data_IF_432694202558
#
_entry.id   IF_432694202558
#
_cell.length_a   1.000
_cell.length_b   1.000
_cell.length_c   1.000
_cell.angle_alpha   90.00
_cell.angle_beta   90.00
_cell.angle_gamma   90.00
#
_symmetry.space_group_name_H-M   'P 1'
#
loop_
_entity.id
_entity.type
_entity.pdbx_description
1 polymer ?
#
# COMPACT_ATOMS: atom_id res chain seq x y z
N UNK A 1 7.69 9.74 -14.34
CA UNK A 1 7.15 11.52 -14.47
C UNK A 1 7.45 11.43 -13.20
N UNK A 2 8.48 13.06 -12.96
CA UNK A 2 8.96 13.67 -11.51
C UNK A 2 8.34 14.92 -11.75
N UNK A 3 7.51 14.91 -10.70
CA UNK A 3 6.83 16.53 -9.97
C UNK A 3 7.84 17.56 -10.12
N UNK A 4 9.28 17.24 -8.96
CA UNK A 4 10.51 18.26 -8.52
C UNK A 4 10.60 18.80 -10.10
N UNK A 5 10.99 17.84 -11.31
CA UNK A 5 11.06 18.62 -12.23
C UNK A 5 10.60 19.47 -13.23
N UNK A 6 8.77 18.96 -13.02
CA UNK A 6 8.01 20.00 -13.58
C UNK A 6 8.23 21.63 -12.95
N UNK A 7 8.12 21.37 -11.57
CA UNK A 7 7.84 22.46 -10.73
C UNK A 7 9.03 23.36 -10.66
N UNK A 8 10.25 23.07 -11.76
CA UNK A 8 11.33 24.20 -11.62
C UNK A 8 10.91 25.13 -13.20
N UNK A 9 10.07 24.63 -13.71
CA UNK A 9 9.14 25.80 -14.78
C UNK A 9 8.70 27.06 -13.84
N UNK A 10 8.87 27.97 -14.61
CA UNK A 10 8.58 29.54 -13.64
C UNK A 10 6.83 29.50 -14.56
N UNK A 11 6.18 28.87 -15.45
CA UNK A 11 5.00 28.91 -15.46
C UNK A 11 4.31 27.98 -14.59
N UNK A 12 4.73 27.07 -14.11
CA UNK A 12 3.56 25.54 -13.37
C UNK A 12 4.09 26.93 -11.79
N UNK A 13 2.36 26.52 -11.60
CA UNK A 13 1.50 27.20 -10.45
C UNK A 13 1.84 26.26 -9.40
N UNK A 14 2.84 26.54 -8.07
CA UNK A 14 2.49 26.04 -7.03
C UNK A 14 2.14 25.96 -6.03
N UNK A 15 0.58 26.03 -6.01
CA UNK A 15 -1.00 26.42 -5.20
C UNK A 15 -1.11 24.98 -4.96
N UNK A 16 -0.82 24.83 -3.52
CA UNK A 16 -1.69 23.78 -3.03
C UNK A 16 -3.29 23.06 -3.19
N UNK A 17 -3.16 22.12 -3.91
CA UNK A 17 -4.82 21.55 -3.87
C UNK A 17 -5.39 20.99 -2.38
N UNK A 18 -6.10 21.70 -2.08
CA UNK A 18 -6.61 21.18 -0.44
C UNK A 18 -7.77 20.30 -0.44
N UNK A 19 -8.47 19.94 -2.11
CA UNK A 19 -9.21 18.83 -2.00
C UNK A 19 -7.85 17.56 -1.87
N UNK A 20 -6.85 17.59 -3.10
CA UNK A 20 -6.08 16.64 -2.98
C UNK A 20 -5.35 16.23 -1.89
N UNK A 21 -5.35 17.52 -0.72
CA UNK A 21 -4.78 17.31 0.37
C UNK A 21 -5.39 16.42 0.91
N UNK A 22 -6.65 16.79 1.10
CA UNK A 22 -7.88 15.89 1.65
C UNK A 22 -7.87 14.61 1.54
N UNK A 23 -7.77 14.33 0.08
CA UNK A 23 -7.98 13.06 -0.27
C UNK A 23 -6.53 11.94 0.08
N UNK A 24 -5.16 12.63 -0.05
CA UNK A 24 -4.38 12.32 0.83
C UNK A 24 -4.59 11.71 1.97
N UNK A 25 -4.58 12.50 2.96
CA UNK A 25 -4.98 12.61 4.37
C UNK A 25 -5.82 10.96 4.75
N UNK A 26 -6.30 10.74 3.47
CA UNK A 26 -7.71 9.58 3.76
C UNK A 26 -7.32 8.67 3.08
N UNK A 27 -6.46 8.12 2.14
CA UNK A 27 -6.04 7.12 1.63
C UNK A 27 -4.70 7.04 1.23
N UNK A 28 -3.95 7.90 2.15
CA UNK A 28 -2.22 7.65 2.46
C UNK A 28 -1.69 8.37 0.68
N UNK A 29 -2.27 8.52 -0.52
CA UNK A 29 -1.80 8.61 -1.57
C UNK A 29 -3.06 9.66 -2.17
N UNK A 30 -2.12 10.98 -3.52
CA UNK A 30 -2.92 11.53 -3.76
C UNK A 30 -3.75 10.54 -5.27
N UNK A 31 -5.33 10.13 -5.41
CA UNK A 31 -5.65 9.60 -6.33
C UNK A 31 -5.44 10.46 -7.79
N UNK A 32 -5.07 9.36 -8.59
CA UNK A 32 -5.36 10.10 -10.11
C UNK A 32 -6.57 10.72 -10.66
N UNK A 33 -7.26 11.37 -11.17
CA UNK A 33 -6.06 12.67 -11.64
C UNK A 33 -5.29 13.22 -11.13
N UNK A 34 -5.84 13.69 -9.93
CA UNK A 34 -5.59 14.73 -9.24
C UNK A 34 -4.07 14.44 -9.21
N UNK A 35 -3.10 15.51 -8.58
CA UNK A 35 -2.15 15.91 -8.21
C UNK A 35 -1.52 16.84 -6.98
N UNK A 36 -1.36 16.54 -5.29
CA UNK A 36 -1.18 17.13 -4.83
C UNK A 36 -1.49 18.95 -5.23
N UNK A 37 -0.12 19.50 -6.31
CA UNK A 37 -0.50 20.80 -7.05
C UNK A 37 -1.67 20.96 -7.85
N UNK A 38 -2.74 22.04 -7.95
CA UNK A 38 -3.49 22.36 -8.51
C UNK A 38 -3.27 22.56 -9.96
N UNK A 39 -2.33 23.23 -10.44
CA UNK A 39 -1.87 22.97 -11.83
C UNK A 39 -1.15 21.86 -12.68
N UNK A 40 -1.40 20.66 -11.60
CA UNK A 40 -0.57 19.73 -12.54
C UNK A 40 -1.78 18.55 -12.15
N UNK A 41 -1.51 17.88 -13.33
CA UNK A 41 -2.91 16.69 -13.37
C UNK A 41 -2.13 15.11 -13.55
N UNK A 42 -2.18 13.99 -12.99
CA UNK A 42 -1.93 12.66 -13.48
C UNK A 42 -2.35 12.18 -14.17
N UNK A 43 -1.88 11.33 -15.34
CA UNK A 43 -2.25 10.89 -16.55
C UNK A 43 -2.62 9.27 -15.86
N UNK A 44 -4.53 8.82 -16.02
CA UNK A 44 -4.89 8.19 -15.25
C UNK A 44 -3.59 6.36 -16.07
N UNK A 45 -3.71 5.44 -15.24
CA UNK A 45 -3.35 4.30 -15.84
C UNK A 45 -4.38 3.52 -16.69
N UNK A 46 -3.85 3.44 -17.84
CA UNK A 46 -4.24 2.48 -18.65
C UNK A 46 -5.01 3.39 -20.14
N UNK A 47 -4.38 4.80 -20.08
CA UNK A 47 -4.96 5.88 -20.54
C UNK A 47 -4.11 6.21 -21.31
N UNK A 48 -4.23 6.41 -22.86
CA UNK A 48 -3.75 7.16 -23.72
C UNK A 48 -4.03 8.99 -23.67
N UNK A 49 -3.04 9.96 -24.39
CA UNK A 49 -3.79 11.39 -24.16
C UNK A 49 -2.90 12.23 -25.04
N UNK A 50 -4.30 12.49 -26.08
CA UNK A 50 -3.62 13.47 -27.32
C UNK A 50 -4.01 14.78 -27.25
N UNK A 51 -2.49 14.91 -27.64
CA UNK A 51 -2.55 17.38 -27.82
C UNK A 51 -2.04 17.08 -29.18
N UNK A 52 -3.29 18.26 -29.70
CA UNK A 52 -3.21 18.72 -31.16
C UNK A 52 -3.69 20.11 -31.19
N UNK A 53 -3.29 20.90 -31.80
CA UNK A 53 -3.94 22.27 -31.71
C UNK A 53 -4.87 22.99 -30.77
N UNK A 54 -3.64 22.65 -29.41
CA UNK A 54 -4.72 23.39 -28.35
C UNK A 54 -5.36 22.22 -27.57
N UNK A 55 -5.89 21.11 -27.79
CA UNK A 55 -7.12 20.61 -27.35
C UNK A 55 -6.11 19.07 -27.09
N UNK A 56 -6.84 19.20 -25.69
CA UNK A 56 -6.19 17.63 -24.82
C UNK A 56 -7.30 16.68 -25.00
N UNK A 57 -7.26 15.49 -25.49
CA UNK A 57 -8.08 14.42 -25.16
C UNK A 57 -7.25 13.25 -24.26
N UNK A 58 -7.80 12.64 -23.65
CA UNK A 58 -8.12 11.74 -22.67
C UNK A 58 -8.44 10.21 -22.78
N UNK A 59 -8.11 9.18 -23.01
CA UNK A 59 -8.95 8.35 -23.79
C UNK A 59 -8.24 6.62 -22.92
N UNK A 60 -9.42 5.70 -22.61
CA UNK A 60 -9.03 4.68 -22.31
C UNK A 60 -8.45 4.02 -23.18
N UNK A 61 -7.55 3.10 -22.79
CA UNK A 61 -6.91 1.94 -24.02
C UNK A 61 -7.06 0.59 -23.31
N UNK A 62 -7.43 0.48 -21.62
CA UNK A 62 -7.52 -0.93 -21.31
C UNK A 62 -7.52 -0.48 -19.85
N UNK A 63 -9.10 -1.27 -19.62
CA UNK A 63 -9.22 -1.44 -17.85
C UNK A 63 -9.29 -3.11 -17.61
N UNK A 64 -9.41 -3.27 -16.60
CA UNK A 64 -9.87 -4.56 -15.95
C UNK A 64 -11.30 -4.69 -15.76
N UNK A 65 -12.09 -5.92 -15.83
CA UNK A 65 -13.51 -6.24 -16.10
C UNK A 65 -13.43 -7.68 -14.97
N UNK A 66 -13.76 -7.60 -13.70
CA UNK A 66 -14.53 -8.39 -12.93
C UNK A 66 -15.58 -9.33 -13.90
N UNK A 67 -15.47 -10.15 -14.16
CA UNK A 67 -16.54 -11.15 -14.80
C UNK A 67 -16.24 -12.51 -14.66
N UNK A 68 -16.48 -13.22 -13.35
CA UNK A 68 -16.24 -14.43 -13.38
C UNK A 68 -16.90 -15.22 -13.72
N UNK A 69 -16.04 -16.12 -14.25
CA UNK A 69 -16.47 -17.62 -15.13
C UNK A 69 -16.56 -18.57 -13.81
N UNK A 70 -17.80 -18.89 -13.94
CA UNK A 70 -18.21 -20.17 -13.13
C UNK A 70 -18.12 -21.09 -13.28
N UNK A 71 -17.39 -22.11 -14.39
CA UNK A 71 -17.76 -22.83 -15.23
C UNK A 71 -16.27 -23.12 -15.03
N UNK A 72 -15.09 -22.82 -14.88
CA UNK A 72 -13.80 -22.78 -14.57
C UNK A 72 -13.42 -23.83 -13.02
N UNK A 73 -13.33 -24.77 -13.16
CA UNK A 73 -13.07 -25.72 -12.11
C UNK A 73 -11.88 -25.80 -11.14
N UNK A 74 -11.84 -25.85 -10.11
CA UNK A 74 -10.55 -25.43 -9.48
C UNK A 74 -9.07 -25.83 -9.59
N UNK A 75 -9.14 -26.93 -10.24
CA UNK A 75 -7.98 -27.92 -11.15
C UNK A 75 -7.24 -27.42 -12.33
N UNK A 76 -8.49 -26.78 -13.21
CA UNK A 76 -8.47 -26.04 -14.38
C UNK A 76 -7.67 -25.05 -13.96
N UNK A 77 -8.28 -23.88 -13.32
CA UNK A 77 -8.00 -22.70 -12.58
C UNK A 77 -6.51 -22.80 -12.09
N UNK A 78 -5.86 -24.20 -11.47
CA UNK A 78 -4.55 -24.02 -10.69
C UNK A 78 -3.70 -24.13 -11.67
N UNK A 79 -3.79 -24.87 -13.18
CA UNK A 79 -3.25 -24.95 -14.51
C UNK A 79 -2.74 -23.81 -15.41
N UNK A 80 -4.10 -23.06 -15.56
CA UNK A 80 -4.26 -22.03 -16.45
C UNK A 80 -3.42 -20.88 -15.42
N UNK A 81 -3.40 -20.82 -14.38
CA UNK A 81 -2.67 -20.01 -13.46
C UNK A 81 -1.16 -20.01 -13.54
N UNK A 82 -0.58 -21.34 -13.38
CA UNK A 82 0.68 -21.74 -13.21
C UNK A 82 0.91 -21.40 -14.81
N UNK A 83 0.21 -21.86 -15.86
CA UNK A 83 0.43 -21.31 -17.03
C UNK A 83 0.92 -20.18 -17.54
N UNK A 84 -0.54 -19.05 -17.49
CA UNK A 84 0.34 -17.51 -17.29
C UNK A 84 1.24 -16.92 -16.23
N UNK A 85 1.24 -17.17 -14.71
CA UNK A 85 2.23 -17.52 -14.25
C UNK A 85 3.64 -17.42 -14.82
N UNK A 86 4.03 -18.85 -15.17
CA UNK A 86 5.10 -19.47 -15.77
C UNK A 86 5.54 -18.40 -17.00
N UNK A 87 4.58 -18.05 -17.81
CA UNK A 87 4.96 -17.22 -18.95
C UNK A 87 5.58 -16.07 -18.79
N UNK A 88 4.49 -15.74 -17.04
CA UNK A 88 4.79 -14.02 -17.06
C UNK A 88 6.46 -13.94 -16.62
N UNK A 89 6.60 -14.97 -15.90
CA UNK A 89 7.71 -14.74 -15.16
C UNK A 89 9.06 -14.99 -16.19
N UNK A 90 9.25 -16.05 -16.59
CA UNK A 90 10.17 -16.41 -17.87
C UNK A 90 10.09 -15.13 -18.71
N UNK A 91 9.07 -14.25 -19.32
CA UNK A 91 9.32 -12.82 -20.06
C UNK A 91 9.87 -11.93 -19.13
N UNK A 92 9.70 -11.86 -17.92
CA UNK A 92 10.38 -10.80 -17.33
C UNK A 92 11.71 -10.84 -16.48
N UNK A 93 12.03 -12.50 -17.12
CA UNK A 93 13.34 -12.70 -16.38
C UNK A 93 14.45 -12.26 -17.83
N UNK A 94 13.73 -12.00 -18.75
CA UNK A 94 15.07 -11.23 -19.91
C UNK A 94 15.54 -10.01 -19.68
N UNK A 95 16.96 -10.52 -19.72
CA UNK A 95 18.16 -9.59 -19.12
C UNK A 95 19.57 -9.46 -19.74
N UNK A 96 19.84 -8.84 -20.51
CA UNK A 96 21.44 -8.85 -20.65
C UNK A 96 22.27 -8.22 -19.12
N UNK A 97 21.75 -8.01 -18.32
CA UNK A 97 22.04 -8.07 -16.57
C UNK A 97 22.35 -8.17 -15.80
N UNK A 98 22.85 -8.43 -14.62
CA UNK A 98 22.09 -9.60 -13.33
C UNK A 98 20.72 -9.30 -12.74
N UNK A 99 20.36 -10.21 -12.61
CA UNK A 99 19.15 -10.01 -12.09
C UNK A 99 18.50 -10.93 -10.93
N UNK A 100 17.82 -10.35 -10.22
CA UNK A 100 17.48 -11.00 -8.58
C UNK A 100 15.90 -10.80 -8.14
N UNK A 101 15.69 -11.14 -7.45
CA UNK A 101 14.46 -11.29 -6.90
C UNK A 101 14.44 -11.00 -5.46
N UNK A 102 12.95 -10.05 -5.00
CA UNK A 102 12.83 -9.52 -3.92
C UNK A 102 12.00 -10.83 -2.79
N UNK A 103 12.46 -11.52 -1.75
CA UNK A 103 12.13 -12.63 -1.11
C UNK A 103 11.85 -12.15 0.41
N UNK A 104 10.35 -12.24 0.61
CA UNK A 104 9.92 -11.94 1.81
C UNK A 104 9.46 -12.96 2.84
N UNK A 105 9.73 -14.27 1.95
CA UNK A 105 8.96 -15.50 2.84
C UNK A 105 7.50 -14.91 2.63
N UNK A 106 6.63 -14.30 2.07
CA UNK A 106 5.38 -13.76 1.84
C UNK A 106 4.84 -14.82 0.66
N UNK A 107 3.41 -15.47 0.46
CA UNK A 107 3.09 -15.99 -0.72
C UNK A 107 3.68 -15.60 -2.36
N UNK A 108 3.56 -14.06 -2.21
CA UNK A 108 3.33 -13.58 -3.69
C UNK A 108 5.24 -13.37 -4.04
N UNK A 109 5.74 -13.13 -3.67
CA UNK A 109 7.46 -13.32 -3.80
C UNK A 109 7.75 -14.64 -3.59
N UNK A 110 7.50 -15.43 -2.94
CA UNK A 110 7.75 -17.01 -3.08
C UNK A 110 7.29 -17.46 -4.71
N UNK A 111 5.74 -16.55 -4.65
CA UNK A 111 5.35 -17.09 -5.94
C UNK A 111 6.38 -16.76 -7.31
N UNK A 112 6.80 -15.59 -7.54
CA UNK A 112 7.69 -15.19 -8.36
C UNK A 112 8.85 -15.63 -7.92
N UNK A 113 9.36 -16.10 -7.22
CA UNK A 113 11.01 -17.01 -6.71
C UNK A 113 10.79 -18.14 -7.16
N UNK A 114 9.50 -19.06 -7.10
CA UNK A 114 9.45 -20.36 -7.44
C UNK A 114 9.45 -20.77 -8.68
N UNK A 115 8.80 -20.11 -9.82
CA UNK A 115 8.60 -19.88 -10.99
C UNK A 115 10.12 -19.13 -11.84
N UNK A 116 10.98 -18.20 -11.31
CA UNK A 116 11.82 -17.89 -11.52
C UNK A 116 12.71 -18.67 -11.44
N UNK A 117 12.89 -19.40 -10.18
CA UNK A 117 13.86 -21.11 -10.08
C UNK A 117 13.69 -22.05 -10.76
N UNK A 118 12.87 -22.20 -12.05
CA UNK A 118 12.28 -23.00 -12.65
C UNK A 118 13.00 -23.22 -14.16
N UNK A 119 13.68 -21.46 -14.16
CA UNK A 119 14.44 -20.80 -15.72
C UNK A 119 15.66 -20.41 -15.13
N UNK A 120 15.88 -20.44 -13.86
CA UNK A 120 17.00 -19.54 -13.93
C UNK A 120 17.85 -20.47 -13.30
N UNK A 121 17.53 -21.84 -12.88
CA UNK A 121 17.82 -22.81 -11.70
C UNK A 121 18.70 -22.13 -10.19
N UNK A 122 19.80 -22.67 -9.82
CA UNK A 122 20.60 -22.86 -8.53
C UNK A 122 21.13 -21.18 -8.47
N UNK A 123 21.25 -20.30 -9.20
CA UNK A 123 22.11 -19.31 -9.34
C UNK A 123 21.03 -18.61 -9.58
N UNK A 124 19.25 -18.19 -9.28
CA UNK A 124 19.02 -17.34 -8.66
C UNK A 124 18.82 -16.52 -7.41
N UNK A 125 19.02 -15.26 -7.41
CA UNK A 125 19.87 -14.20 -6.56
C UNK A 125 18.43 -13.85 -5.78
N UNK A 126 18.77 -13.82 -4.57
CA UNK A 126 16.95 -13.46 -3.86
C UNK A 126 17.59 -12.74 -2.74
N UNK A 127 17.15 -11.87 -2.28
CA UNK A 127 17.17 -10.22 -1.43
C UNK A 127 16.01 -10.21 -0.53
N UNK A 128 16.24 -10.66 0.46
CA UNK A 128 15.54 -9.97 2.01
C UNK A 128 16.03 -9.01 3.02
N UNK A 129 15.74 -8.24 3.55
CA UNK A 129 15.62 -7.07 4.77
C UNK A 129 15.12 -7.53 6.07
N UNK A 130 16.31 -7.41 7.16
CA UNK A 130 15.91 -8.62 8.41
C UNK A 130 15.39 -6.82 9.35
N UNK A 131 14.72 -7.26 10.19
CA UNK A 131 14.40 -6.28 11.34
C UNK A 131 15.33 -6.70 12.66
N UNK A 132 15.54 -5.79 13.58
CA UNK A 132 15.78 -6.36 15.19
C UNK A 132 14.65 -6.38 16.03
N UNK A 133 13.69 -5.75 15.68
CA UNK A 133 12.60 -6.04 16.24
C UNK A 133 11.61 -7.38 15.47
N UNK A 134 11.37 -8.55 16.63
CA UNK A 134 11.09 -9.78 15.35
C UNK A 134 9.64 -9.79 14.92
N UNK A 135 9.15 -8.89 15.90
CA UNK A 135 7.65 -8.81 15.22
C UNK A 135 7.33 -8.07 13.99
N UNK A 136 8.79 -7.34 13.45
CA UNK A 136 8.50 -6.70 12.26
C UNK A 136 9.15 -7.87 11.10
N UNK A 137 10.47 -8.79 11.41
CA UNK A 137 11.44 -9.51 11.17
C UNK A 137 10.63 -10.32 10.27
N UNK A 138 11.01 -10.81 8.61
CA UNK A 138 10.71 -11.78 8.19
C UNK A 138 11.70 -12.86 7.71
N UNK A 139 13.08 -12.18 7.65
CA UNK A 139 13.99 -12.91 7.65
C UNK A 139 14.03 -14.60 7.74
N UNK A 140 14.00 -15.14 8.83
CA UNK A 140 13.54 -16.23 8.48
C UNK A 140 12.68 -17.18 8.00
N UNK A 141 11.74 -16.55 7.83
CA UNK A 141 10.91 -16.99 6.64
C UNK A 141 11.43 -17.18 4.91
N UNK A 142 11.78 -15.79 4.72
CA UNK A 142 12.57 -15.88 3.32
C UNK A 142 13.95 -16.68 3.43
N UNK A 143 14.45 -17.27 4.62
CA UNK A 143 15.60 -18.06 4.23
C UNK A 143 15.02 -19.19 4.38
N UNK A 144 13.88 -19.72 5.08
CA UNK A 144 13.14 -20.74 4.93
C UNK A 144 12.98 -21.65 2.82
N UNK A 145 12.15 -20.39 2.78
CA UNK A 145 11.75 -20.02 0.89
C UNK A 145 12.76 -20.49 0.02
N UNK A 146 13.98 -19.71 0.25
CA UNK A 146 14.99 -19.53 -0.23
C UNK A 146 15.40 -21.36 -0.44
N UNK A 147 15.94 -21.70 1.00
CA UNK A 147 16.55 -23.39 1.25
C UNK A 147 15.50 -24.01 0.44
N UNK A 148 14.20 -23.92 0.42
CA UNK A 148 13.15 -24.77 -0.54
C UNK A 148 13.46 -24.50 -1.84
N UNK A 149 13.77 -23.24 -2.29
CA UNK A 149 13.88 -23.34 -3.86
C UNK A 149 15.34 -23.12 -4.09
N UNK A 150 16.29 -23.71 -3.55
CA UNK A 150 17.76 -23.86 -3.55
C UNK A 150 18.46 -22.55 -4.03
N UNK A 151 18.05 -21.09 -3.74
CA UNK A 151 17.90 -19.97 -3.99
C UNK A 151 19.95 -19.32 -3.79
N UNK A 152 20.60 -18.27 -4.16
CA UNK A 152 21.24 -17.82 -3.68
C UNK A 152 20.92 -16.55 -2.92
N UNK A 153 20.76 -16.88 -1.33
CA UNK A 153 19.83 -16.00 -0.79
C UNK A 153 20.86 -14.87 0.16
N UNK A 154 20.71 -13.71 -0.10
CA UNK A 154 21.16 -12.35 0.12
C UNK A 154 20.23 -11.53 1.34
N UNK A 155 20.99 -11.67 2.41
CA UNK A 155 19.61 -10.88 3.66
C UNK A 155 20.81 -9.74 4.25
N UNK A 156 20.58 -8.22 4.50
CA UNK A 156 20.10 -7.49 5.81
C UNK A 156 19.72 -7.00 6.60
N UNK A 157 19.84 -6.90 8.01
CA UNK A 157 19.21 -6.59 8.73
C UNK A 157 19.71 -4.86 8.57
N UNK A 158 18.08 -4.25 9.53
CA UNK A 158 18.13 -2.88 9.36
C UNK A 158 18.50 -2.61 10.34
N UNK A 159 18.97 -0.89 10.62
CA UNK A 159 19.29 -0.58 12.42
C UNK A 159 18.49 0.46 12.12
N UNK A 160 17.79 0.77 12.90
CA UNK A 160 16.96 1.80 13.53
C UNK A 160 17.74 3.43 13.07
N UNK A 161 19.05 3.34 13.47
CA UNK A 161 19.84 4.91 12.74
C UNK A 161 19.46 5.08 11.51
N UNK A 162 19.85 4.53 10.25
CA UNK A 162 19.65 4.66 9.57
C UNK A 162 18.51 4.89 8.78
N UNK A 163 17.30 4.17 9.73
CA UNK A 163 15.86 4.77 9.40
C UNK A 163 15.82 6.37 9.02
N UNK A 164 16.40 6.86 10.24
CA UNK A 164 16.57 8.52 10.77
C UNK A 164 16.72 9.56 9.36
N UNK A 165 17.67 9.20 8.98
CA UNK A 165 18.47 9.70 7.73
C UNK A 165 17.57 10.07 6.48
N UNK A 166 17.41 8.69 6.53
CA UNK A 166 16.23 8.47 5.15
C UNK A 166 15.10 9.36 5.70
N UNK A 167 14.11 9.54 6.43
CA UNK A 167 13.27 9.47 6.90
C UNK A 167 13.11 11.25 6.41
N UNK A 168 14.21 11.81 7.27
CA UNK A 168 14.76 13.61 6.26
C UNK A 168 14.82 13.69 5.26
N UNK A 169 14.92 12.76 4.55
CA UNK A 169 15.03 12.57 3.11
C UNK A 169 14.12 11.78 2.06
N UNK A 170 13.10 11.65 2.08
CA UNK A 170 11.59 11.48 1.74
C UNK A 170 11.13 12.13 1.07
N UNK A 171 11.12 13.82 0.93
CA UNK A 171 10.86 14.28 -0.07
C UNK A 171 11.39 14.38 -1.16
N UNK A 172 12.85 14.61 -1.03
CA UNK A 172 13.77 13.69 -2.02
C UNK A 172 13.19 12.57 -3.42
N UNK A 173 13.15 11.80 -2.59
CA UNK A 173 12.61 10.79 -2.92
C UNK A 173 11.42 10.75 -3.81
N UNK A 174 10.23 11.42 -2.92
CA UNK A 174 9.08 11.43 -3.55
C UNK A 174 8.71 13.14 -3.75
N UNK A 175 7.89 12.84 -5.04
CA UNK A 175 7.53 13.85 -5.57
C UNK A 175 5.99 14.36 -5.26
N UNK A 176 5.59 13.33 -4.68
CA UNK A 176 4.16 14.03 -3.54
C UNK A 176 4.19 13.19 -2.54
N UNK A 177 3.35 13.94 -1.56
CA UNK A 177 3.55 13.04 -0.24
C UNK A 177 2.74 11.65 -0.46
N UNK A 178 3.87 10.72 0.28
CA UNK A 178 2.68 9.27 0.33
C UNK A 178 2.84 9.01 1.91
N UNK A 179 2.00 8.28 2.20
CA UNK A 179 1.67 8.06 3.64
C UNK A 179 2.17 6.05 3.58
N UNK A 180 2.72 5.88 2.80
CA UNK A 180 2.98 4.57 3.19
C UNK A 180 4.40 4.38 3.71
N UNK A 181 4.50 4.10 5.17
CA UNK A 181 6.02 4.05 5.94
C UNK A 181 6.57 2.81 5.33
N UNK A 182 6.36 1.69 4.29
CA UNK A 182 6.93 0.93 3.61
C UNK A 182 8.20 1.32 2.50
N UNK A 183 8.40 2.61 2.48
CA UNK A 183 8.88 3.59 1.77
C UNK A 183 10.32 2.67 2.19
N UNK A 184 10.84 3.29 3.34
CA UNK A 184 11.75 3.23 4.06
C UNK A 184 12.52 1.85 3.64
N UNK A 185 11.65 0.91 4.00
CA UNK A 185 12.55 -0.53 4.07
C UNK A 185 13.10 -0.57 2.56
N UNK A 186 11.61 -0.69 1.40
CA UNK A 186 11.80 -0.69 -0.02
C UNK A 186 12.96 -0.26 -0.48
N UNK A 187 13.25 1.40 -0.22
CA UNK A 187 14.16 1.63 -0.55
C UNK A 187 15.99 1.15 -0.13
N UNK A 188 16.02 0.78 1.44
CA UNK A 188 17.00 0.04 1.86
C UNK A 188 17.01 -1.03 1.24
N UNK A 189 16.45 -1.87 1.21
CA UNK A 189 16.71 -3.16 0.43
C UNK A 189 16.57 -3.37 -1.40
N UNK A 190 16.18 -1.95 -1.88
CA UNK A 190 16.84 -1.70 -3.25
C UNK A 190 18.13 -1.56 -2.95
N UNK A 191 18.47 -0.12 -2.64
CA UNK A 191 20.27 -0.09 -2.59
C UNK A 191 20.89 -1.25 -2.24
N UNK A 192 20.34 -2.45 -1.05
CA UNK A 192 21.09 -3.43 -0.99
C UNK A 192 21.39 -4.48 -2.07
N UNK A 193 20.02 -4.68 -2.42
CA UNK A 193 19.88 -5.56 -3.68
C UNK A 193 20.93 -4.96 -5.24
N UNK A 194 20.65 -3.44 -5.25
CA UNK A 194 21.71 -2.67 -6.85
C UNK A 194 22.82 -2.93 -6.15
N UNK A 195 23.90 -3.49 -4.88
CA UNK A 195 25.12 -4.08 -4.85
C UNK A 195 25.44 -4.69 -5.80
N UNK A 196 24.54 -5.90 -5.70
CA UNK A 196 24.55 -7.48 -6.66
C UNK A 196 24.04 -7.49 -8.12
N UNK A 197 22.90 -6.73 -8.29
CA UNK A 197 22.22 -6.73 -9.87
C UNK A 197 21.83 -5.47 -9.90
N UNK A 198 20.88 -5.27 -11.45
CA UNK A 198 20.47 -3.85 -11.91
C UNK A 198 18.94 -4.03 -11.76
N UNK A 199 18.31 -5.51 -12.18
CA UNK A 199 17.09 -5.66 -11.80
C UNK A 199 16.61 -6.54 -11.17
N UNK A 200 15.79 -6.19 -10.62
CA UNK A 200 14.78 -7.13 -9.47
C UNK A 200 13.59 -7.47 -10.12
N UNK A 201 13.20 -8.45 -9.59
CA UNK A 201 11.59 -9.08 -9.99
C UNK A 201 10.71 -9.02 -8.09
N UNK A 202 9.49 -8.54 -7.97
CA UNK A 202 8.88 -8.09 -7.17
C UNK A 202 7.80 -9.24 -7.13
N UNK A 203 6.63 -9.07 -6.21
CA UNK A 203 5.60 -9.56 -6.00
C UNK A 203 4.67 -9.17 -5.67
N UNK A 204 4.53 -7.71 -5.96
CA UNK A 204 3.71 -6.61 -5.84
C UNK A 204 3.40 -7.29 -7.14
N UNK A 205 1.36 -6.86 -6.41
CA UNK A 205 -0.19 -6.80 -7.38
C UNK A 205 -0.85 -8.66 -6.47
N UNK A 206 -0.15 -9.20 -6.08
CA UNK A 206 -0.70 -10.95 -5.17
C UNK A 206 -1.34 -10.87 -4.66
N UNK A 207 -1.75 -9.81 -3.50
CA UNK A 207 -2.44 -9.50 -2.71
C UNK A 207 -3.96 -9.04 -3.43
N UNK A 208 -3.93 -7.70 -4.62
CA UNK A 208 -4.75 -7.03 -4.48
C UNK A 208 -5.66 -8.21 -6.27
N UNK A 209 -5.00 -9.13 -6.44
CA UNK A 209 -5.19 -9.91 -7.76
C UNK A 209 -6.30 -11.48 -6.86
N UNK A 210 -5.28 -11.87 -5.70
CA UNK A 210 -5.96 -12.73 -5.14
C UNK A 210 -6.47 -12.99 -3.72
N UNK A 211 -7.03 -11.51 -3.42
CA UNK A 211 -7.27 -11.30 -2.06
C UNK A 211 -7.18 -11.78 -0.95
N UNK A 212 -5.82 -11.01 -0.92
CA UNK A 212 -4.67 -11.15 -0.22
C UNK A 212 -4.68 -10.54 1.09
N UNK A 213 -5.58 -9.79 1.32
CA UNK A 213 -5.84 -8.23 2.75
C UNK A 213 -6.51 -8.92 3.43
N UNK A 214 -6.21 -8.89 5.04
CA UNK A 214 -7.22 -8.91 6.14
C UNK A 214 -8.46 -8.38 6.11
N UNK A 215 -8.29 -7.54 5.23
CA UNK A 215 -9.83 -6.41 4.88
C UNK A 215 -10.78 -7.27 4.03
N UNK A 216 -10.62 -8.15 2.93
CA UNK A 216 -11.29 -9.32 2.66
C UNK A 216 -12.06 -10.10 3.72
N UNK A 217 -11.14 -10.51 4.85
CA UNK A 217 -12.04 -11.13 5.97
C UNK A 217 -12.89 -10.58 6.95
N UNK A 218 -12.35 -8.98 6.56
CA UNK A 218 -13.30 -8.37 7.85
C UNK A 218 -14.33 -8.05 7.36
N UNK A 219 -14.29 -7.71 5.73
CA UNK A 219 -15.73 -7.55 4.69
C UNK A 219 -16.93 -9.17 5.27
N UNK A 220 -15.90 -10.22 5.19
CA UNK A 220 -16.87 -11.12 5.35
C UNK A 220 -17.43 -11.08 7.06
N UNK A 221 -16.79 -11.49 7.95
CA UNK A 221 -17.23 -10.98 9.19
C UNK A 221 -18.26 -10.07 9.67
N UNK A 222 -18.09 -8.63 8.90
CA UNK A 222 -18.67 -7.00 8.72
C UNK A 222 -20.14 -7.63 8.23
N UNK A 223 -20.55 -8.86 7.18
CA UNK A 223 -21.97 -8.84 6.72
C UNK A 223 -22.39 -10.08 7.92
N UNK A 224 -21.76 -10.82 8.59
CA UNK A 224 -22.35 -11.38 9.67
C UNK A 224 -22.68 -10.17 11.04
N UNK A 225 -22.15 -9.69 11.30
CA UNK A 225 -22.07 -8.55 12.26
C UNK A 225 -23.63 -7.35 12.01
N UNK A 226 -23.10 -7.58 10.78
CA UNK A 226 -24.70 -6.67 10.09
C UNK A 226 -26.11 -7.13 10.59
N UNK A 227 -26.05 -8.23 10.71
CA UNK A 227 -27.00 -9.26 11.08
C UNK A 227 -27.41 -8.66 12.53
N UNK A 228 -26.51 -8.09 13.57
CA UNK A 228 -26.60 -7.48 14.74
C UNK A 228 -27.33 -6.31 14.77
N UNK A 229 -28.44 -6.16 15.36
CA UNK A 229 -28.52 -4.41 16.03
C UNK A 229 -27.57 -3.59 16.53
N UNK A 230 -27.57 -2.43 15.48
CA UNK A 230 -26.00 -1.50 15.87
C UNK A 230 -25.84 -1.23 17.16
N UNK A 231 -26.79 -1.06 17.77
CA UNK A 231 -27.00 -0.59 19.03
C UNK A 231 -26.50 -1.35 20.33
N UNK A 232 -26.49 -2.88 19.85
CA UNK A 232 -26.16 -3.67 20.66
C UNK A 232 -24.75 -3.83 20.68
N UNK A 233 -23.71 -3.89 19.29
CA UNK A 233 -22.31 -3.77 19.05
C UNK A 233 -21.63 -2.40 19.75
N UNK A 234 -22.54 -1.37 19.69
CA UNK A 234 -22.02 0.00 20.10
C UNK A 234 -22.22 0.03 21.72
N UNK A 235 -23.23 -0.40 22.25
CA UNK A 235 -23.17 -0.25 23.61
C UNK A 235 -22.31 -1.52 24.62
N UNK A 236 -22.47 -2.94 24.28
CA UNK A 236 -21.68 -4.23 24.71
C UNK A 236 -20.56 -4.32 24.10
N UNK A 237 -19.78 -4.36 23.11
CA UNK A 237 -18.38 -4.60 22.00
C UNK A 237 -17.77 -3.52 22.16
N UNK A 238 -18.15 -2.07 21.50
CA UNK A 238 -17.45 -0.75 20.99
C UNK A 238 -16.80 -0.63 22.39
N UNK A 239 -17.29 -0.18 23.67
CA UNK A 239 -16.47 0.10 24.94
C UNK A 239 -15.48 -0.84 25.50
N UNK A 240 -15.57 -1.61 25.33
CA UNK A 240 -14.59 -3.07 25.38
C UNK A 240 -13.45 -3.02 24.60
N UNK A 241 -13.88 -3.03 23.30
CA UNK A 241 -12.72 -2.93 22.24
C UNK A 241 -12.06 -1.63 22.35
N UNK A 242 -12.49 -0.46 22.77
CA UNK A 242 -12.01 0.71 23.21
C UNK A 242 -10.67 0.64 24.45
N UNK A 243 -11.12 -0.37 25.45
CA UNK A 243 -10.76 -0.25 26.81
C UNK A 243 -9.41 -1.40 26.67
N UNK A 244 -9.66 -2.23 25.21
CA UNK A 244 -8.17 -2.77 24.83
C UNK A 244 -6.40 -2.52 24.99
N UNK A 245 -5.23 -2.86 25.79
CA UNK A 245 -4.45 -2.76 25.41
C UNK A 245 -3.95 -2.09 24.57
N UNK A 246 -2.96 -1.13 24.57
CA UNK A 246 -2.76 -0.57 23.19
C UNK A 246 -1.37 -1.49 22.64
N UNK A 247 -1.35 -2.07 21.82
CA UNK A 247 0.60 -2.63 21.29
C UNK A 247 1.06 -2.33 20.45
N UNK A 248 2.02 -2.09 20.31
CA UNK A 248 2.86 -1.37 19.24
C UNK A 248 3.61 -2.86 18.42
N UNK A 249 2.99 -4.02 18.12
CA UNK A 249 3.43 -4.57 17.25
C UNK A 249 2.60 -4.59 15.89
N UNK A 250 3.27 -5.29 15.22
CA UNK A 250 3.19 -5.31 13.81
C UNK A 250 1.62 -5.85 13.70
N UNK A 251 0.41 -5.50 13.08
CA UNK A 251 -1.18 -5.51 13.10
C UNK A 251 -1.78 -6.65 14.33
N UNK A 252 -1.49 -6.13 15.37
CA UNK A 252 -1.77 -6.06 16.28
C UNK A 252 -3.48 -6.47 16.91
N UNK A 253 -3.72 -7.47 17.47
CA UNK A 253 -4.94 -7.69 17.58
C UNK A 253 -6.37 -6.54 18.30
N UNK A 254 -5.58 -5.86 19.13
CA UNK A 254 -6.22 -4.83 19.71
C UNK A 254 -6.54 -3.30 18.23
N UNK A 255 -5.59 -3.31 17.71
CA UNK A 255 -5.75 -2.44 16.26
C UNK A 255 -6.56 -3.12 15.45
N UNK A 256 -6.76 -4.14 14.87
CA UNK A 256 -7.59 -5.22 14.06
C UNK A 256 -8.73 -5.00 14.68
N UNK A 257 -9.11 -5.16 15.77
CA UNK A 257 -10.78 -4.89 16.53
C UNK A 257 -10.86 -3.61 16.52
N UNK A 258 -10.46 -1.63 16.78
CA UNK A 258 -10.59 -1.16 16.76
C UNK A 258 -10.90 -0.65 15.41
N UNK A 259 -10.13 -0.48 14.42
CA UNK A 259 -9.69 -0.78 13.18
C UNK A 259 -11.63 -1.26 12.67
N UNK A 260 -11.86 -2.34 13.26
CA UNK A 260 -13.01 -2.75 12.33
C UNK A 260 -14.12 -2.10 12.91
N UNK A 261 -14.57 -2.32 13.69
CA UNK A 261 -15.56 -1.78 14.43
C UNK A 261 -15.87 0.01 14.27
N UNK A 262 -14.52 0.92 13.30
CA UNK A 262 -14.69 1.99 13.19
C UNK A 262 -15.33 2.15 11.73
N UNK A 263 -15.04 1.11 11.42
CA UNK A 263 -15.43 1.28 9.84
C UNK A 263 -17.02 0.26 9.59
N UNK A 264 -17.42 0.08 10.95
CA UNK A 264 -19.06 -0.47 10.75
C UNK A 264 -20.14 0.33 10.78
N UNK A 265 -20.03 1.65 11.26
CA UNK A 265 -20.74 3.02 10.60
C UNK A 265 -20.63 3.34 9.55
N UNK A 266 -19.59 3.01 8.50
CA UNK A 266 -19.85 3.43 7.24
C UNK A 266 -20.37 1.92 5.90
N UNK A 267 -20.81 2.94 4.89
CA UNK A 267 -21.14 1.73 3.84
C UNK A 267 -19.95 0.61 3.45
N UNK A 268 -20.32 -0.36 2.25
CA UNK A 268 -18.69 -1.48 1.82
C UNK A 268 -17.67 -0.31 1.46
N UNK A 269 -18.18 0.29 0.67
CA UNK A 269 -16.86 1.14 0.07
C UNK A 269 -15.93 2.18 1.08
N UNK A 270 -16.83 3.08 1.84
CA UNK A 270 -16.06 3.86 2.81
C UNK A 270 -15.96 2.81 3.83
N UNK A 271 -16.22 1.57 4.80
CA UNK A 271 -15.57 1.04 4.93
C UNK A 271 -14.22 0.43 4.91
N UNK A 272 -14.21 0.18 3.60
CA UNK A 272 -12.88 -0.61 3.43
C UNK A 272 -11.61 0.59 3.35
N UNK A 273 -12.62 2.22 2.83
CA UNK A 273 -11.59 2.92 2.79
C UNK A 273 -10.83 3.38 4.68
N UNK A 274 -11.68 3.02 5.57
CA UNK A 274 -11.81 3.38 6.76
C UNK A 274 -10.46 2.42 7.41
N UNK A 275 -10.58 1.30 6.60
CA UNK A 275 -9.77 0.04 7.09
C UNK A 275 -8.47 0.10 6.44
N UNK A 276 -8.38 0.53 5.51
CA UNK A 276 -6.63 0.95 4.56
C UNK A 276 -6.39 1.88 4.92
N UNK A 277 -6.82 3.26 5.26
CA UNK A 277 -6.47 4.76 4.88
C UNK A 277 -5.98 5.17 6.32
N UNK A 278 -6.07 6.88 6.36
CA UNK A 278 -5.23 7.25 7.70
C UNK A 278 -6.45 8.30 8.37
N UNK A 279 -6.81 9.04 7.57
CA UNK A 279 -8.07 10.19 8.69
C UNK A 279 -9.49 9.80 8.10
N UNK A 280 -10.54 9.34 9.00
CA UNK A 280 -11.82 9.42 8.20
C UNK A 280 -12.39 11.13 8.17
N UNK A 281 -13.05 11.36 6.97
CA UNK A 281 -14.09 12.51 6.77
C UNK A 281 -14.27 13.61 8.49
N UNK A 282 -14.73 12.47 9.10
CA UNK A 282 -15.34 13.35 10.78
C UNK A 282 -14.05 13.59 11.01
N UNK A 283 -12.49 13.02 11.43
CA UNK A 283 -11.37 13.43 11.79
C UNK A 283 -10.97 14.68 11.13
N UNK A 284 -11.29 15.01 9.26
CA UNK A 284 -10.29 16.17 8.80
C UNK A 284 -10.72 17.26 9.30
N UNK A 285 -12.26 16.78 9.18
CA UNK A 285 -13.48 18.09 9.90
C UNK A 285 -12.37 18.67 11.29
N UNK A 286 -12.23 18.02 12.57
CA UNK A 286 -11.49 18.40 13.75
C UNK A 286 -10.26 18.95 13.40
N UNK A 287 -9.38 18.09 12.51
CA UNK A 287 -8.44 18.38 12.03
C UNK A 287 -8.07 19.62 11.48
N UNK A 288 -8.47 20.15 10.44
CA UNK A 288 -8.27 21.14 9.13
C UNK A 288 -8.97 22.73 9.93
N UNK A 289 -7.98 23.84 9.99
CA UNK A 289 -8.50 24.76 10.08
C UNK A 289 -9.95 25.38 9.49
N UNK A 290 -10.99 26.05 10.08
CA UNK A 290 -11.79 26.64 9.32
C UNK A 290 -12.02 27.35 7.78
N UNK A 291 -10.62 28.35 7.67
CA UNK A 291 -10.11 28.38 6.67
C UNK A 291 -9.71 27.69 5.31
N UNK A 292 -8.92 26.79 5.81
CA UNK A 292 -8.81 25.62 5.36
C UNK A 292 -9.78 24.63 4.36
N UNK A 293 -10.93 24.61 5.69
CA UNK A 293 -12.18 23.74 5.11
C UNK A 293 -12.87 24.90 4.32
N UNK A 294 -13.09 25.83 4.28
CA UNK A 294 -13.69 26.79 3.14
C UNK A 294 -13.08 27.17 2.11
N UNK A 295 -11.44 26.88 2.15
CA UNK A 295 -10.70 26.74 0.48
C UNK A 295 -10.71 25.81 -0.23
N UNK A 296 -11.50 24.79 0.65
CA UNK A 296 -11.50 23.43 -0.59
C UNK A 296 -12.50 23.64 -1.41
N UNK A 297 -12.16 22.98 -2.50
CA UNK A 297 -13.73 23.13 -3.80
C UNK A 297 -14.98 21.58 -3.34
N UNK A 298 -13.98 20.61 -2.97
CA UNK A 298 -14.58 19.51 -1.94
C UNK A 298 -14.31 19.02 -0.25
N UNK A 299 -15.60 19.42 -0.09
CA UNK A 299 -15.27 18.60 1.51
C UNK A 299 -15.10 17.21 1.77
N UNK A 300 -13.84 17.24 2.84
CA UNK A 300 -13.15 15.55 3.20
C UNK A 300 -14.38 14.80 3.22
N UNK A 301 -14.20 13.68 2.36
CA UNK A 301 -15.06 12.57 1.74
C UNK A 301 -14.23 11.37 1.08
N UNK A 302 -14.89 10.33 0.89
CA UNK A 302 -14.60 9.49 0.51
C UNK A 302 -14.45 9.00 -1.32
N UNK A 303 -15.07 10.45 -2.00
CA UNK A 303 -15.78 10.56 -3.11
C UNK A 303 -14.76 10.03 -4.33
N UNK A 304 -13.40 9.83 -3.76
CA UNK A 304 -12.37 9.62 -5.13
C UNK A 304 -12.42 7.91 -5.25
N UNK A 305 -12.99 7.05 -4.03
CA UNK A 305 -13.40 5.64 -4.13
C UNK A 305 -14.40 5.32 -5.11
N UNK A 306 -15.60 5.78 -5.04
CA UNK A 306 -16.65 6.25 -5.57
C UNK A 306 -16.24 6.30 -7.43
N UNK A 307 -15.29 7.43 -7.35
CA UNK A 307 -15.25 7.77 -9.48
C UNK A 307 -14.34 7.00 -9.67
N UNK A 308 -13.67 6.26 -8.89
CA UNK A 308 -12.80 4.83 -9.30
C UNK A 308 -13.65 4.00 -9.83
N UNK A 309 -14.25 3.45 -8.86
CA UNK A 309 -15.62 2.51 -9.05
C UNK A 309 -16.57 2.61 -9.85
N UNK A 310 -16.99 4.02 -10.64
CA UNK A 310 -18.11 4.70 -11.56
C UNK A 310 -17.25 3.48 -13.18
N UNK A 311 -15.83 4.00 -12.88
CA UNK A 311 -14.59 3.65 -13.92
C UNK A 311 -15.09 1.88 -14.16
N UNK A 312 -15.24 1.03 -13.11
CA UNK A 312 -15.19 -0.43 -13.32
C UNK A 312 -16.55 -0.59 -14.15
N UNK A 313 -15.72 -1.74 -14.98
CA UNK A 313 -16.97 -1.97 -16.24
C UNK A 313 -17.74 -3.19 -15.62
N UNK A 314 -17.17 -3.72 -15.29
CA UNK A 314 -17.49 -5.03 -13.86
C UNK A 314 -17.33 -4.97 -12.28
N UNK A 315 -17.88 -5.34 -11.62
CA UNK A 315 -17.48 -5.42 -10.08
C UNK A 315 -18.84 -5.80 -9.20
N UNK A 316 -18.91 -7.05 -8.53
CA UNK A 316 -19.92 -6.76 -7.52
C UNK A 316 -19.48 -7.74 -6.16
N UNK A 317 -20.17 -7.12 -5.32
CA UNK A 317 -20.11 -7.68 -3.76
C UNK A 317 -18.47 -7.37 -3.65
N UNK A 318 -17.14 -8.08 -3.08
CA UNK A 318 -16.30 -8.36 -2.82
C UNK A 318 -15.43 -8.11 -3.74
N UNK A 319 -15.52 -7.75 -5.09
CA UNK A 319 -14.63 -8.02 -5.98
C UNK A 319 -14.95 -6.49 -6.53
N UNK A 320 -15.83 -5.69 -5.87
CA UNK A 320 -15.52 -4.32 -5.76
C UNK A 320 -14.41 -3.51 -5.13
N UNK A 321 -14.34 -4.21 -4.06
CA UNK A 321 -13.17 -3.77 -3.54
C UNK A 321 -11.70 -4.52 -3.78
N UNK A 322 -12.01 -5.32 -4.67
CA UNK A 322 -10.45 -5.97 -5.20
C UNK A 322 -10.13 -5.11 -6.13
N UNK A 323 -11.37 -4.36 -7.21
CA UNK A 323 -11.02 -3.21 -8.25
C UNK A 323 -10.52 -1.91 -7.54
N UNK A 324 -11.20 -1.50 -6.36
CA UNK A 324 -10.48 -0.35 -5.44
C UNK A 324 -9.01 -0.57 -5.33
N UNK A 325 -8.91 -1.51 -5.03
CA UNK A 325 -7.30 -2.12 -4.54
C UNK A 325 -6.44 -2.24 -5.52
N UNK A 326 -6.66 -2.51 -6.70
CA UNK A 326 -6.04 -2.35 -7.88
C UNK A 326 -6.05 -1.29 -8.40
N UNK A 327 -7.03 -0.45 -8.66
CA UNK A 327 -6.79 0.92 -9.18
C UNK A 327 -6.63 1.88 -8.32
N UNK A 328 -6.87 1.88 -7.18
CA UNK A 328 -6.30 3.13 -6.23
C UNK A 328 -5.42 2.60 -5.13
N UNK A 329 -5.19 1.59 -4.47
CA UNK A 329 -3.99 1.27 -3.97
C UNK A 329 -2.91 0.78 -4.04
N UNK A 330 -3.28 -0.13 -5.43
CA UNK A 330 -1.56 -0.86 -5.92
C UNK A 330 -0.98 0.41 -6.75
N UNK A 331 -2.10 1.00 -7.91
CA UNK A 331 -1.26 1.97 -8.53
C UNK A 331 -0.77 2.79 -8.09
N UNK A 332 -1.68 3.83 -7.30
CA UNK A 332 -0.81 5.16 -6.80
C UNK A 332 -0.05 5.04 -5.29
N UNK A 333 -0.31 3.86 -4.78
CA UNK A 333 0.56 3.22 -3.54
C UNK A 333 1.63 2.32 -3.48
N UNK A 334 1.40 1.22 -4.19
CA UNK A 334 2.18 0.28 -3.48
C UNK A 334 2.90 0.44 -4.72
N UNK A 335 3.02 1.08 -6.04
CA UNK A 335 3.82 0.91 -7.55
C UNK A 335 4.29 2.23 -7.14
N UNK A 336 3.97 3.17 -6.88
CA UNK A 336 4.24 4.36 -7.09
C UNK A 336 5.23 4.37 -5.81
N UNK A 337 5.39 3.77 -4.75
CA UNK A 337 6.37 3.72 -3.66
C UNK A 337 7.91 2.12 -4.26
N UNK A 338 7.09 1.47 -4.60
CA UNK A 338 8.53 0.57 -5.27
C UNK A 338 9.32 1.25 -6.44
N UNK A 339 8.33 1.55 -7.09
CA UNK A 339 8.92 2.55 -8.35
C UNK A 339 10.06 3.71 -7.80
N UNK A 340 9.44 4.88 -6.87
CA UNK A 340 10.55 5.43 -6.59
C UNK A 340 11.61 4.86 -5.68
N UNK A 341 11.49 4.14 -4.69
CA UNK A 341 12.42 3.66 -3.99
C UNK A 341 13.55 3.31 -4.78
N UNK A 342 13.19 2.36 -5.86
CA UNK A 342 14.09 1.43 -6.73
C UNK A 342 14.71 2.32 -7.39
N UNK A 343 14.44 3.07 -8.20
CA UNK A 343 14.70 3.99 -8.96
C UNK A 343 15.58 5.17 -8.39
N UNK A 344 15.30 5.56 -7.04
CA UNK A 344 16.32 6.22 -6.37
C UNK A 344 17.71 5.55 -5.86
N UNK A 345 17.81 4.16 -6.43
CA UNK A 345 19.10 3.67 -6.25
C UNK A 345 19.28 2.92 -7.57
N UNK A 346 19.12 3.41 -8.81
CA UNK A 346 19.05 3.44 -9.61
C UNK A 346 18.95 1.58 -10.20
N UNK A 347 17.93 0.85 -9.93
CA UNK A 347 17.88 -0.80 -9.71
C UNK A 347 16.10 -0.40 -10.29
N UNK A 348 16.19 -1.38 -11.33
CA UNK A 348 14.76 -2.09 -12.03
C UNK A 348 14.17 -3.27 -11.51
N UNK A 349 12.80 -2.50 -10.72
CA UNK A 349 12.01 -3.56 -10.30
C UNK A 349 10.79 -3.65 -11.50
N UNK A 350 10.99 -5.13 -11.50
CA UNK A 350 9.75 -5.80 -12.52
C UNK A 350 8.70 -6.51 -11.64
N UNK A 351 7.16 -6.49 -11.95
CA UNK A 351 6.11 -7.18 -11.58
C UNK A 351 5.55 -8.31 -12.26
N UNK A 352 5.65 -9.42 -11.97
CA UNK A 352 5.66 -10.22 -13.27
C UNK A 352 3.92 -10.86 -12.89
N UNK A 353 3.48 -10.30 -11.63
CA UNK A 353 1.87 -10.98 -11.13
C UNK A 353 0.82 -9.53 -11.98
N UNK A 354 1.81 -8.77 -12.51
CA UNK A 354 0.60 -7.73 -13.08
C UNK A 354 1.10 -7.97 -14.24
N UNK A 355 1.44 -8.73 -14.87
CA UNK A 355 1.00 -9.21 -16.69
C UNK A 355 -0.22 -9.14 -16.52
N UNK A 356 -0.34 -8.57 -17.89
CA UNK A 356 -1.91 -8.68 -18.47
C UNK A 356 -2.67 -9.96 -18.41
N UNK A 357 -2.15 -11.04 -19.20
CA UNK A 357 -2.93 -12.20 -19.06
C UNK A 357 -2.85 -12.62 -17.33
N UNK A 358 -2.14 -12.63 -16.44
CA UNK A 358 -2.23 -13.02 -14.90
C UNK A 358 -3.49 -12.04 -14.15
N UNK A 359 -3.38 -10.78 -14.50
CA UNK A 359 -4.24 -10.24 -14.06
C UNK A 359 -5.78 -10.11 -14.90
N UNK A 360 -5.87 -10.39 -16.19
CA UNK A 360 -7.15 -10.77 -16.43
C UNK A 360 -8.09 -12.53 -16.52
N UNK A 361 -7.01 -13.56 -16.32
CA UNK A 361 -7.42 -14.61 -15.31
C UNK A 361 -7.74 -14.65 -14.56
N UNK A 362 -7.07 -13.92 -13.19
CA UNK A 362 -7.29 -13.49 -11.60
C UNK A 362 -8.92 -12.59 -11.91
N UNK A 363 -8.94 -11.60 -12.55
CA UNK A 363 -11.00 -11.03 -12.56
C UNK A 363 -11.37 -11.99 -13.35
N UNK A 364 -11.34 -12.94 -14.01
CA UNK A 364 -11.72 -14.06 -14.53
C UNK A 364 -12.12 -15.47 -13.56
N UNK A 365 -11.68 -15.60 -12.17
CA UNK A 365 -11.22 -16.60 -11.65
C UNK A 365 -12.72 -15.84 -10.91
N UNK A 366 -13.82 -17.32 -10.50
CA UNK A 366 -14.52 -17.09 -9.28
C UNK A 366 -14.10 -15.95 -7.79
N UNK A 367 -14.97 -15.31 -7.06
CA UNK A 367 -14.46 -14.95 -6.07
C UNK A 367 -14.12 -15.94 -4.86
N UNK A 368 -14.87 -16.90 -4.59
CA UNK A 368 -14.52 -18.57 -3.95
C UNK A 368 -13.17 -18.90 -4.24
N UNK A 369 -12.65 -18.68 -5.64
CA UNK A 369 -11.03 -19.23 -5.53
C UNK A 369 -10.21 -18.38 -5.02
N UNK A 370 -10.35 -17.41 -4.95
CA UNK A 370 -9.50 -16.23 -4.56
C UNK A 370 -9.15 -16.55 -2.90
N UNK A 371 -10.58 -16.19 -2.44
CA UNK A 371 -11.31 -16.64 -1.27
C UNK A 371 -12.11 -17.44 -0.71
N UNK A 372 -11.83 -18.64 -0.14
CA UNK A 372 -12.28 -19.74 0.23
C UNK A 372 -12.50 -19.48 1.38
N UNK A 373 -13.74 -19.75 2.36
CA UNK A 373 -14.19 -19.11 3.55
C UNK A 373 -13.22 -18.03 4.12
N UNK A 374 -12.36 -18.25 4.95
CA UNK A 374 -11.37 -17.36 5.20
C UNK A 374 -9.92 -17.13 4.87
N UNK A 375 -9.34 -18.46 4.31
CA UNK A 375 -8.77 -18.72 3.29
C UNK A 375 -8.49 -17.85 2.10
N UNK A 376 -7.28 -16.57 2.20
CA UNK A 376 -7.23 -15.73 1.38
C UNK A 376 -6.16 -16.58 0.56
N UNK A 377 -5.64 -16.17 -0.75
CA UNK A 377 -4.84 -16.02 -1.77
C UNK A 377 -4.89 -17.72 -2.14
N UNK A 378 -6.31 -18.55 -2.22
CA UNK A 378 -6.77 -19.53 -1.86
C UNK A 378 -5.75 -20.53 -3.24
N UNK A 379 -6.42 -20.15 -4.64
CA UNK A 379 -5.87 -20.51 -6.14
C UNK A 379 -3.98 -20.01 -5.84
N UNK A 380 -3.97 -19.61 -5.21
CA UNK A 380 -2.40 -18.99 -5.45
C UNK A 380 -1.36 -20.20 -4.97
N UNK A 381 -1.86 -20.07 -3.08
CA UNK A 381 -1.50 -21.46 -2.44
C UNK A 381 -1.53 -22.80 -2.94
N UNK A 382 -2.53 -22.94 -3.98
CA UNK A 382 -2.69 -24.41 -4.40
C UNK A 382 -1.75 -24.04 -6.04
N UNK A 383 -1.38 -23.32 -6.73
CA UNK A 383 -0.86 -23.30 -7.43
C UNK A 383 0.84 -23.44 -7.21
N UNK A 384 1.35 -23.03 -6.13
CA UNK A 384 2.93 -23.31 -5.29
C UNK A 384 2.66 -24.49 -4.49
N UNK A 385 1.43 -25.47 -3.99
CA UNK A 385 1.45 -26.70 -3.24
C UNK A 385 2.69 -27.71 -3.73
N UNK A 386 3.29 -27.76 -4.80
CA UNK A 386 4.31 -28.57 -5.19
C UNK A 386 5.79 -28.09 -5.30
N UNK A 387 5.88 -26.86 -4.92
CA UNK A 387 7.63 -25.65 -4.90
C UNK A 387 7.49 -25.89 -3.88
N UNK A 388 6.41 -25.62 -2.32
CA UNK A 388 6.66 -24.96 -1.30
C UNK A 388 6.33 -25.28 0.01
N UNK A 389 7.33 -25.67 1.16
CA UNK A 389 6.89 -26.12 2.46
C UNK A 389 4.85 -25.86 2.58
N UNK A 390 4.04 -26.89 3.13
CA UNK A 390 3.11 -26.14 3.61
C UNK A 390 3.21 -25.64 5.25
N UNK A 391 4.18 -25.51 5.11
CA UNK A 391 4.21 -24.11 6.63
C UNK A 391 4.31 -22.84 5.99
N UNK A 392 4.99 -22.86 4.81
CA UNK A 392 5.02 -21.33 4.21
C UNK A 392 3.63 -20.99 3.75
N UNK A 393 2.89 -22.19 2.70
CA UNK A 393 1.93 -21.83 2.79
C UNK A 393 0.95 -21.43 3.51
N UNK A 394 0.54 -22.53 4.72
CA UNK A 394 -0.48 -21.68 5.90
C UNK A 394 -0.33 -20.41 6.45
N UNK A 395 0.62 -19.79 6.19
CA UNK A 395 1.40 -18.76 6.86
C UNK A 395 0.26 -17.51 6.56
N UNK A 396 -0.20 -16.90 7.45
CA UNK A 396 -1.02 -15.30 7.74
C UNK A 396 -0.10 -14.29 6.87
N UNK A 397 -1.10 -13.22 6.23
CA UNK A 397 0.10 -12.58 5.10
C UNK A 397 0.34 -11.68 6.72
N UNK A 398 1.38 -11.45 6.47
CA UNK A 398 2.58 -9.92 7.35
C UNK A 398 2.50 -8.79 6.41
N UNK A 399 2.38 -7.92 6.87
CA UNK A 399 2.68 -6.69 5.97
C UNK A 399 3.75 -6.08 6.15
N UNK A 400 4.52 -5.48 4.68
CA UNK A 400 5.70 -5.16 5.19
C UNK A 400 6.14 -3.50 5.88
N UNK A 401 6.16 -4.36 6.96
CA UNK A 401 5.79 -2.46 7.56
C UNK A 401 7.08 -2.59 8.77
N UNK A 402 7.44 -0.91 8.92
CA UNK A 402 8.47 -1.05 10.25
C UNK A 402 7.69 -0.78 11.47
N UNK A 403 8.92 -0.38 12.62
CA UNK A 403 8.23 -0.33 14.10
C UNK A 403 8.34 1.01 14.50
N UNK A 404 7.48 2.10 13.43
CA UNK A 404 7.36 3.48 13.91
C UNK A 404 6.36 3.81 14.83
N UNK A 405 5.70 2.75 15.31
CA UNK A 405 5.02 3.13 16.93
C UNK A 405 5.88 3.38 18.30
N UNK A 406 7.06 2.30 17.83
CA UNK A 406 7.92 2.29 18.76
C UNK A 406 9.16 3.36 18.50
N UNK A 407 9.69 4.06 17.05
CA UNK A 407 10.25 4.86 16.61
C UNK A 407 9.70 6.42 17.18
N UNK A 408 8.48 6.63 16.63
CA UNK A 408 7.88 8.00 16.90
C UNK A 408 7.98 8.37 18.76
N UNK A 409 8.32 7.34 19.85
CA UNK A 409 7.97 7.69 20.95
C UNK A 409 9.86 7.98 21.47
N UNK A 410 10.54 6.91 20.67
CA UNK A 410 12.30 7.18 20.47
C UNK A 410 13.04 8.01 19.74
N UNK A 411 13.89 7.53 18.65
CA UNK A 411 14.75 7.26 18.19
C UNK A 411 13.98 8.94 16.67
N UNK A 412 12.85 8.45 16.49
CA UNK A 412 12.30 9.67 15.60
C UNK A 412 11.46 11.06 16.32
N UNK A 413 11.17 10.85 17.75
CA UNK A 413 10.51 11.75 18.39
C UNK A 413 10.78 13.12 18.36
N UNK A 414 12.30 13.48 18.52
CA UNK A 414 12.31 14.96 18.10
C UNK A 414 12.48 15.56 16.58
N UNK A 415 12.42 14.47 15.71
CA UNK A 415 11.83 14.86 14.36
C UNK A 415 10.41 15.24 14.29
N UNK A 416 9.63 14.25 14.65
CA UNK A 416 8.42 14.09 14.64
C UNK A 416 7.92 15.31 15.56
N UNK A 417 8.29 15.54 16.64
CA UNK A 417 8.21 16.72 17.84
C UNK A 417 8.35 18.57 16.65
N UNK A 418 9.87 18.22 15.61
CA UNK A 418 10.08 19.32 15.16
C UNK A 418 8.85 19.96 14.16
N UNK A 419 8.85 18.73 13.47
CA UNK A 419 8.20 19.12 11.88
C UNK A 419 6.53 18.77 12.14
N UNK A 420 5.29 18.55 13.07
CA UNK A 420 4.58 18.16 13.43
C UNK A 420 4.19 19.15 14.77
N UNK A 421 4.77 19.75 15.83
CA UNK A 421 4.82 20.76 16.55
C UNK A 421 4.00 21.90 16.34
N UNK A 422 3.50 21.93 17.33
CA UNK A 422 2.88 22.92 17.89
C UNK A 422 3.06 24.73 16.74
N UNK A 423 4.18 24.82 16.73
CA UNK A 423 4.74 26.27 16.16
C UNK A 423 4.53 25.67 14.64
N UNK A 424 5.08 24.44 13.83
CA UNK A 424 5.17 23.90 12.91
C UNK A 424 4.09 24.28 11.99
N UNK A 425 3.10 23.49 12.88
CA UNK A 425 1.30 23.68 12.52
C UNK A 425 0.89 24.92 12.17
N UNK A 426 1.29 25.97 13.44
CA UNK A 426 0.69 26.99 13.35
C UNK A 426 1.52 28.15 11.63
N UNK A 427 2.84 27.67 11.37
CA UNK A 427 3.16 28.22 10.43
C UNK A 427 2.28 27.87 9.51
N UNK A 428 2.25 26.58 8.95
CA UNK A 428 1.59 25.66 8.05
C UNK A 428 0.13 26.59 7.98
N UNK A 429 -0.55 26.48 8.51
CA UNK A 429 -2.11 27.78 8.64
C UNK A 429 -2.99 26.59 8.56
N UNK A 430 -3.05 25.29 7.63
CA UNK A 430 -3.70 24.04 7.72
C UNK A 430 -4.20 23.46 8.51
N UNK A 431 -3.62 23.32 9.35
CA UNK A 431 -4.51 22.27 10.48
C UNK A 431 -4.07 22.77 11.87
N UNK A 432 -5.40 22.58 12.71
CA UNK A 432 -5.54 22.83 14.22
C UNK A 432 -4.09 22.78 15.00
N UNK A 433 -3.62 23.22 15.69
CA UNK A 433 -2.56 22.91 16.64
C UNK A 433 -2.86 21.79 17.59
N UNK A 434 -3.92 21.69 17.89
CA UNK A 434 -4.75 21.47 19.48
C UNK A 434 -4.58 20.31 18.68
N UNK A 435 -5.62 19.87 17.61
CA UNK A 435 -5.87 18.92 17.51
C UNK A 435 -4.41 18.15 16.95
N UNK A 436 -3.72 18.34 16.46
CA UNK A 436 -1.74 17.50 16.72
C UNK A 436 -1.44 17.27 17.70
N UNK A 437 -1.54 18.29 18.62
CA UNK A 437 -0.95 17.80 20.10
C UNK A 437 -1.49 17.30 20.35
N UNK A 438 -2.62 16.58 20.55
CA UNK A 438 -3.45 15.73 21.14
C UNK A 438 -3.09 14.39 20.05
N UNK A 439 -3.05 14.03 19.35
CA UNK A 439 -2.54 12.85 18.46
C UNK A 439 -0.99 12.46 18.67
N UNK A 440 -0.09 13.84 19.10
CA UNK A 440 1.40 13.64 19.61
C UNK A 440 1.19 12.99 20.83
N UNK A 441 0.67 13.43 21.96
CA UNK A 441 0.51 13.36 22.97
C UNK A 441 -0.06 11.75 23.15
N UNK A 442 -1.34 11.60 22.89
CA UNK A 442 -1.76 10.46 23.26
C UNK A 442 -1.36 9.11 22.73
N UNK A 443 -0.29 9.57 21.30
CA UNK A 443 0.56 8.23 21.20
C UNK A 443 1.91 8.26 21.69
N UNK A 444 2.45 9.22 22.28
CA UNK A 444 3.92 9.08 23.50
C UNK A 444 3.36 8.57 24.06
N UNK A 445 2.06 8.95 24.95
CA UNK A 445 1.87 7.97 26.36
C UNK A 445 0.89 7.05 26.45
N UNK A 446 1.31 6.70 24.61
CA UNK A 446 0.67 4.72 24.80
C UNK A 446 -1.17 5.13 25.09
N UNK A 447 -1.54 5.61 25.29
CA UNK A 447 -3.26 5.86 25.14
C UNK A 447 -3.83 5.75 24.40
N UNK A 448 -3.26 6.04 23.09
CA UNK A 448 -3.73 5.47 21.39
C UNK A 448 -2.55 5.57 20.51
N UNK A 449 -2.49 4.37 19.43
CA UNK A 449 -2.07 4.07 18.60
C UNK A 449 -1.96 5.08 17.22
N UNK A 450 -1.35 6.02 17.11
CA UNK A 450 -1.38 6.80 16.25
C UNK A 450 -0.23 7.21 14.94
N UNK A 451 0.27 5.86 15.44
CA UNK A 451 1.22 5.96 13.82
C UNK A 451 1.06 6.25 12.50
N UNK A 452 -0.33 5.79 12.39
CA UNK A 452 -0.61 5.69 10.87
C UNK A 452 -0.80 7.49 10.55
N UNK A 453 -1.57 7.87 11.30
CA UNK A 453 -1.92 9.35 11.14
C UNK A 453 -0.79 10.43 11.34
N UNK A 454 0.37 9.96 12.55
CA UNK A 454 1.02 10.92 12.32
C UNK A 454 2.25 10.51 11.58
N UNK A 455 2.38 9.67 11.05
CA UNK A 455 3.28 9.17 9.38
C UNK A 455 2.70 10.04 8.43
N UNK A 456 1.48 9.88 8.30
CA UNK A 456 0.99 10.87 6.85
C UNK A 456 0.90 12.15 7.05
N UNK A 457 0.77 12.80 8.06
CA UNK A 457 0.88 14.19 8.79
C UNK A 457 2.68 14.67 8.46
N UNK A 458 3.43 13.46 8.84
CA UNK A 458 5.18 13.40 9.01
C UNK A 458 5.52 13.99 7.66
N UNK A 459 5.32 12.67 6.67
CA UNK A 459 5.34 12.11 5.22
C UNK A 459 4.87 14.12 4.56
N UNK A 460 3.74 14.54 4.64
CA UNK A 460 3.06 15.66 4.00
C UNK A 460 3.94 16.93 4.77
N UNK A 461 4.07 17.20 5.98
CA UNK A 461 5.12 18.83 6.23
C UNK A 461 6.34 18.47 5.78
N UNK A 462 6.99 17.25 6.01
CA UNK A 462 8.34 17.53 5.12
C UNK A 462 8.34 17.73 3.59
N UNK A 463 7.45 16.96 3.13
CA UNK A 463 7.45 17.46 1.67
C UNK A 463 6.98 19.30 1.43
N UNK A 464 6.09 19.69 2.05
CA UNK A 464 5.49 21.20 2.14
C UNK A 464 6.91 22.08 2.77
N UNK A 465 7.70 21.68 3.76
CA UNK A 465 9.02 21.98 3.88
C UNK A 465 9.96 22.44 2.52
N UNK A 466 9.84 20.99 1.89
CA UNK A 466 10.82 21.22 0.94
C UNK A 466 10.90 21.83 -0.51
N UNK A 467 9.45 21.71 -0.52
CA UNK A 467 8.71 22.46 -1.93
C UNK A 467 8.00 23.93 -1.82
N UNK A 468 7.66 23.86 -0.55
CA UNK A 468 6.79 25.26 -0.37
C UNK A 468 5.55 25.60 -0.96
N UNK A 469 5.16 24.82 -1.17
CA UNK A 469 3.46 25.13 -1.52
C UNK A 469 2.73 26.28 -1.62
N UNK A 470 2.61 27.06 -2.52
CA UNK A 470 1.79 28.60 -2.32
C UNK A 470 0.26 28.34 -1.77
#
# INVERSE_FOLDING_TARGET
SELKALVEHPAIDRTLDLTALSRYLAHEYVPAPSSILRSIRKLPAGHWLTYTDGRLKVEPYWTVSFRADRTIDASEAVERLRGVLDLAVRQHLVSDVPLGVFLSGGIDSSTVAAFAARHVGGRLKTFSIGFEDPSFDESAHARRVAQALGTDHHEEVLDARGARDLVERLPDLLDEPLGDASLIPTFLLSRFTRRSVTVALSGDGGDELFAGYPTYQAHRFARVVELVPRWMWRRLVQPTVERLPVSLSNLSLDFKLKRFFEGMDYADVERHAVWLGSFTPAEQQELFTPDALGRMELPPSYAAFHEILASAPSAQGLERMLYLDLKGYLGEGVLTKTDRASMACSLEVRVPLLDRRVVELAAQLPMSLKLRGLKTKYILKRALADSLPPETLARPKKGFGIPLGHWFRGALRPLVREVCGADAIRRGGLFRPEAVERLLSEHESQRRDHRKKLYTLLAFQLWALRYRPV
#
